data_IF_392630134795
#
_entry.id   IF_392630134795
#
_cell.length_a   1.000
_cell.length_b   1.000
_cell.length_c   1.000
_cell.angle_alpha   90.00
_cell.angle_beta   90.00
_cell.angle_gamma   90.00
#
_symmetry.space_group_name_H-M   'P 1'
#
loop_
_entity.id
_entity.type
_entity.pdbx_description
1 polymer ?
#
# COMPACT_ATOMS: atom_id res chain seq x y z
N UNK A 1 -74.83 0.76 21.42
CA UNK A 1 -73.76 -0.01 20.74
C UNK A 1 -74.20 0.08 19.20
N UNK A 2 -73.33 0.59 18.44
CA UNK A 2 -72.00 0.25 17.59
C UNK A 2 -71.69 1.36 17.01
N UNK A 3 -70.42 1.61 17.62
CA UNK A 3 -69.55 2.66 17.32
C UNK A 3 -68.78 2.36 15.55
N UNK A 4 -68.92 3.62 15.16
CA UNK A 4 -68.12 3.62 13.53
C UNK A 4 -66.99 3.19 13.61
N UNK A 5 -66.23 2.94 12.58
CA UNK A 5 -64.88 2.46 12.31
C UNK A 5 -64.29 3.14 11.33
N UNK A 6 -63.31 3.79 12.42
CA UNK A 6 -62.45 4.84 11.42
C UNK A 6 -61.12 4.37 11.73
N UNK A 7 -60.50 3.96 10.42
CA UNK A 7 -59.10 3.71 10.04
C UNK A 7 -58.40 4.85 10.38
N UNK A 8 -57.60 5.13 11.20
CA UNK A 8 -56.44 5.80 11.00
C UNK A 8 -55.49 5.17 10.55
N UNK A 9 -55.17 5.21 9.88
CA UNK A 9 -53.60 5.36 8.71
C UNK A 9 -52.63 6.07 9.64
N UNK A 10 -51.81 4.97 10.28
CA UNK A 10 -50.46 5.24 10.74
C UNK A 10 -49.48 5.77 9.65
N UNK A 11 -48.84 6.77 9.34
CA UNK A 11 -47.92 7.02 8.72
C UNK A 11 -46.69 6.49 9.06
N UNK A 12 -45.79 5.34 8.28
CA UNK A 12 -44.81 5.13 9.08
C UNK A 12 -43.61 5.64 8.21
N UNK A 13 -42.50 6.78 9.35
CA UNK A 13 -41.62 7.72 9.45
C UNK A 13 -40.79 6.60 8.99
N UNK A 14 -40.65 6.34 7.64
CA UNK A 14 -39.27 5.80 7.53
C UNK A 14 -37.61 6.84 7.70
N UNK A 15 -37.29 5.56 8.53
CA UNK A 15 -36.21 6.46 9.23
C UNK A 15 -34.53 6.50 8.19
N UNK A 16 -34.30 7.15 7.82
CA UNK A 16 -33.04 7.84 7.13
C UNK A 16 -31.74 6.49 7.00
N UNK A 17 -31.15 6.16 5.84
CA UNK A 17 -30.40 5.37 5.59
C UNK A 17 -29.36 5.56 6.75
N UNK A 18 -28.82 4.47 7.35
CA UNK A 18 -27.69 4.75 8.36
C UNK A 18 -26.27 4.81 7.37
N UNK A 19 -25.72 5.59 7.90
CA UNK A 19 -24.69 6.15 7.18
C UNK A 19 -23.46 4.63 7.44
N UNK A 20 -23.24 3.92 6.42
CA UNK A 20 -22.71 2.45 6.23
C UNK A 20 -21.19 2.86 7.14
N UNK A 21 -21.24 1.81 7.74
CA UNK A 21 -20.08 2.27 9.00
C UNK A 21 -19.04 1.96 8.11
N UNK A 22 -18.19 3.17 8.89
CA UNK A 22 -16.90 3.34 8.41
C UNK A 22 -16.00 2.11 8.99
N UNK A 23 -15.63 0.99 8.66
CA UNK A 23 -14.85 -0.15 8.22
C UNK A 23 -13.59 0.48 8.31
N UNK A 24 -12.80 1.44 8.87
CA UNK A 24 -11.51 1.49 9.32
C UNK A 24 -11.17 0.90 10.35
N UNK A 25 -10.80 -0.15 10.59
CA UNK A 25 -10.24 -0.86 11.55
C UNK A 25 -8.90 -0.23 12.33
N UNK A 26 -8.47 -0.06 13.39
CA UNK A 26 -7.86 0.81 14.06
C UNK A 26 -6.05 0.80 13.56
N UNK A 27 -5.78 0.40 12.88
CA UNK A 27 -4.27 0.12 12.53
C UNK A 27 -4.37 1.50 11.61
N UNK A 28 -4.50 2.24 11.29
CA UNK A 28 -4.06 3.69 9.60
C UNK A 28 -3.35 4.34 10.85
N UNK A 29 -2.94 4.45 12.34
CA UNK A 29 -2.89 5.26 12.90
C UNK A 29 -0.90 5.56 14.00
N UNK A 30 -0.32 4.83 12.83
CA UNK A 30 1.41 4.88 13.44
C UNK A 30 2.19 5.53 12.21
N UNK A 31 1.94 6.24 11.82
CA UNK A 31 2.45 7.13 11.20
C UNK A 31 2.77 8.32 10.47
N UNK A 32 3.83 9.44 10.41
CA UNK A 32 2.93 10.65 9.81
C UNK A 32 2.01 10.78 8.29
N UNK A 33 2.43 9.42 7.35
CA UNK A 33 1.50 9.43 6.13
C UNK A 33 1.31 8.05 5.97
N UNK A 34 -0.10 7.72 5.42
CA UNK A 34 -0.88 6.83 4.88
C UNK A 34 -0.31 6.31 3.60
N UNK A 35 -0.82 4.87 3.47
CA UNK A 35 0.32 4.11 2.40
C UNK A 35 -0.14 4.99 0.86
N UNK A 36 -1.79 4.86 1.05
CA UNK A 36 -2.87 5.75 -0.54
C UNK A 36 -2.19 6.84 -0.64
N UNK A 37 -1.66 7.61 0.36
CA UNK A 37 -0.84 9.36 -0.19
C UNK A 37 0.40 9.11 -0.56
N UNK A 38 1.10 7.62 -1.37
CA UNK A 38 1.99 7.47 -2.42
C UNK A 38 1.47 6.69 -3.05
N UNK A 39 0.49 5.40 -2.85
CA UNK A 39 0.59 4.36 -3.85
C UNK A 39 -0.60 4.68 -4.86
N UNK A 40 -1.34 6.01 -4.62
CA UNK A 40 -2.03 6.87 -6.10
C UNK A 40 -1.65 7.31 -7.01
N UNK A 41 -0.01 7.61 -6.81
CA UNK A 41 0.32 8.39 -7.94
C UNK A 41 1.55 7.27 -8.96
N UNK A 42 1.53 5.74 -8.15
CA UNK A 42 1.84 5.35 -8.47
C UNK A 42 0.98 4.22 -9.93
N UNK A 43 1.73 3.69 -11.08
CA UNK A 43 1.15 3.00 -11.56
C UNK A 43 0.45 1.64 -11.05
N UNK A 44 -0.28 0.86 -11.57
CA UNK A 44 -1.39 -0.62 -11.21
C UNK A 44 -0.04 -1.36 -10.45
N UNK A 45 1.10 -1.93 -10.82
CA UNK A 45 2.09 -2.31 -10.73
C UNK A 45 2.91 -2.38 -9.38
N UNK A 46 3.46 -0.64 -9.61
CA UNK A 46 4.52 -0.22 -8.57
C UNK A 46 3.55 0.23 -7.48
N UNK A 47 1.80 0.41 -7.46
CA UNK A 47 1.46 0.89 -6.30
C UNK A 47 1.41 -0.33 -5.19
N UNK A 48 0.94 -1.38 -6.50
CA UNK A 48 0.54 -2.95 -5.73
C UNK A 48 1.74 -3.31 -5.06
N UNK A 49 3.14 -3.12 -5.50
CA UNK A 49 4.58 -3.52 -5.03
C UNK A 49 4.51 -2.61 -3.97
N UNK A 50 4.27 -1.40 -3.62
CA UNK A 50 4.76 -0.12 -2.43
C UNK A 50 3.90 -0.70 -1.88
N UNK A 51 2.23 -0.72 -1.81
CA UNK A 51 1.66 -1.28 -0.85
C UNK A 51 1.86 -2.66 0.34
N UNK A 52 2.39 -3.71 -0.37
CA UNK A 52 2.84 -4.95 0.23
C UNK A 52 4.26 -4.99 0.62
N UNK A 53 4.91 -3.93 0.14
CA UNK A 53 6.05 -3.72 1.14
C UNK A 53 5.87 -2.92 2.40
N UNK A 54 4.76 -1.55 2.35
CA UNK A 54 4.34 -0.96 3.17
C UNK A 54 4.03 -1.68 4.27
N UNK A 55 2.98 -2.76 4.16
CA UNK A 55 2.06 -3.35 5.14
C UNK A 55 3.16 -4.61 5.48
N UNK A 56 4.38 -5.07 5.01
CA UNK A 56 4.81 -6.31 4.95
C UNK A 56 5.00 -6.51 6.86
N UNK A 57 5.51 -5.59 7.64
CA UNK A 57 5.74 -6.13 9.19
C UNK A 57 4.29 -6.22 10.01
N UNK A 58 3.39 -5.76 9.43
CA UNK A 58 1.90 -5.01 10.09
C UNK A 58 0.80 -6.44 9.92
N UNK A 59 1.18 -7.09 8.79
CA UNK A 59 -0.09 -7.84 8.10
C UNK A 59 0.67 -9.09 7.55
N UNK A 60 1.42 -9.49 6.57
CA UNK A 60 1.35 -10.26 5.67
C UNK A 60 2.88 -11.19 5.55
N UNK A 61 3.80 -10.41 6.34
CA UNK A 61 5.21 -10.84 6.41
C UNK A 61 5.92 -11.29 5.19
N UNK A 62 6.26 -12.09 5.04
CA UNK A 62 7.37 -12.66 3.88
C UNK A 62 6.18 -12.90 2.81
N UNK A 63 4.89 -13.15 2.43
CA UNK A 63 3.99 -13.70 1.96
C UNK A 63 3.74 -12.10 1.18
N UNK A 64 3.41 -10.74 1.60
CA UNK A 64 3.53 -9.59 0.87
C UNK A 64 4.97 -9.16 0.35
N UNK A 65 5.88 -9.60 0.79
CA UNK A 65 6.98 -9.40 0.06
C UNK A 65 7.13 -10.06 -1.47
N UNK A 66 7.18 -11.72 -1.24
CA UNK A 66 6.67 -12.14 -2.61
C UNK A 66 5.52 -11.46 -3.06
N UNK A 67 4.47 -11.29 -2.66
CA UNK A 67 3.40 -10.27 -3.70
C UNK A 67 4.29 -9.31 -4.15
N UNK A 68 4.98 -8.56 -3.60
CA UNK A 68 5.92 -7.05 -4.10
C UNK A 68 6.72 -7.64 -5.45
N UNK A 69 7.51 -8.19 -4.98
CA UNK A 69 8.04 -9.12 -6.06
C UNK A 69 7.75 -9.05 -7.42
N UNK A 70 6.70 -10.45 -7.20
CA UNK A 70 5.93 -10.09 -8.66
C UNK A 70 5.63 -9.49 -8.88
N UNK A 71 5.16 -8.15 -8.54
CA UNK A 71 4.73 -7.18 -9.02
C UNK A 71 5.72 -6.15 -9.72
N UNK A 72 7.15 -6.35 -9.43
CA UNK A 72 8.13 -5.45 -9.46
C UNK A 72 8.69 -6.27 -10.51
N UNK A 73 8.14 -7.66 -10.98
CA UNK A 73 8.64 -8.58 -12.10
C UNK A 73 7.82 -8.42 -13.34
N UNK A 74 6.24 -8.53 -13.32
CA UNK A 74 5.64 -7.98 -13.93
C UNK A 74 5.83 -6.44 -14.63
N UNK A 75 6.19 -5.28 -13.83
CA UNK A 75 6.24 -4.33 -13.99
C UNK A 75 7.38 -4.16 -14.86
N UNK A 76 8.66 -4.82 -14.94
CA UNK A 76 9.95 -5.00 -15.75
C UNK A 76 9.50 -5.77 -17.06
N UNK A 77 8.74 -6.60 -17.18
CA UNK A 77 8.57 -7.57 -17.84
C UNK A 77 7.99 -6.68 -18.85
N UNK A 78 6.25 -6.87 -18.60
CA UNK A 78 5.58 -6.41 -19.25
C UNK A 78 5.52 -4.76 -19.90
N UNK A 79 6.76 -3.97 -19.13
CA UNK A 79 6.82 -2.37 -19.28
C UNK A 79 6.21 -1.61 -20.14
N UNK A 80 4.72 -2.09 -19.76
CA UNK A 80 3.76 -0.80 -20.18
C UNK A 80 4.67 0.70 -20.33
N UNK A 81 4.04 1.54 -21.54
CA UNK A 81 4.71 2.90 -21.56
C UNK A 81 3.47 3.39 -20.58
N UNK A 82 3.57 3.84 -19.40
CA UNK A 82 3.47 4.62 -18.57
C UNK A 82 3.81 5.72 -17.82
N UNK A 83 3.23 6.57 -17.77
CA UNK A 83 3.51 8.13 -17.47
C UNK A 83 4.31 8.48 -16.50
N UNK A 84 6.20 8.54 -16.68
CA UNK A 84 7.15 8.47 -15.39
C UNK A 84 6.26 9.76 -14.30
N UNK A 85 6.34 9.23 -13.07
CA UNK A 85 6.28 11.15 -11.89
C UNK A 85 7.30 11.88 -12.07
N UNK A 86 6.34 12.97 -11.92
CA UNK A 86 7.17 14.35 -12.08
C UNK A 86 8.16 14.59 -11.06
N UNK A 87 9.58 15.11 -11.35
CA UNK A 87 10.72 15.39 -10.05
C UNK A 87 10.03 15.85 -8.77
N UNK A 88 8.76 17.12 -9.01
CA UNK A 88 7.87 17.69 -7.94
C UNK A 88 7.57 16.81 -7.07
N UNK A 89 6.67 15.57 -7.68
CA UNK A 89 5.90 15.13 -6.63
C UNK A 89 6.80 13.81 -6.02
N UNK A 90 8.11 13.30 -7.06
CA UNK A 90 9.19 12.37 -6.69
C UNK A 90 9.69 12.63 -5.43
N UNK A 91 10.27 13.98 -5.16
CA UNK A 91 10.95 14.62 -4.06
C UNK A 91 9.83 14.73 -2.53
N UNK A 92 8.43 14.92 -3.26
CA UNK A 92 7.21 15.16 -2.02
C UNK A 92 6.91 13.96 -1.59
N UNK A 93 7.06 12.74 -2.36
CA UNK A 93 7.30 11.44 -1.42
C UNK A 93 8.07 10.81 -0.89
N UNK A 94 9.75 10.63 -1.56
CA UNK A 94 10.53 10.81 -1.00
C UNK A 94 10.97 11.17 0.72
N UNK A 95 10.26 12.74 0.62
CA UNK A 95 10.42 13.58 1.78
C UNK A 95 9.64 13.01 3.01
N UNK A 96 8.19 12.61 2.56
CA UNK A 96 7.27 12.34 3.09
C UNK A 96 7.31 10.80 3.71
N UNK A 97 7.82 9.96 3.05
CA UNK A 97 8.63 8.92 3.11
C UNK A 97 9.53 8.44 4.52
N UNK A 98 10.84 9.50 4.03
CA UNK A 98 10.96 9.77 5.26
C UNK A 98 11.05 10.00 6.64
N UNK A 99 9.94 10.60 6.65
CA UNK A 99 8.57 11.33 7.66
C UNK A 99 8.45 9.97 8.36
N UNK A 100 8.05 8.61 7.75
CA UNK A 100 7.15 7.75 8.39
C UNK A 100 8.01 6.54 9.29
N UNK A 101 9.49 7.18 9.39
CA UNK A 101 10.44 6.22 10.42
C UNK A 101 10.19 4.92 10.15
N UNK A 102 10.04 4.03 8.71
CA UNK A 102 10.56 3.02 8.50
C UNK A 102 11.96 2.86 8.73
N UNK A 103 12.46 1.20 9.19
CA UNK A 103 13.53 1.02 9.28
C UNK A 103 14.51 1.03 7.77
N UNK A 104 15.52 0.81 8.15
CA UNK A 104 16.72 1.26 6.55
C UNK A 104 16.25 0.21 5.87
N UNK A 105 16.10 -1.42 5.41
CA UNK A 105 15.45 -2.21 4.87
C UNK A 105 14.31 -1.68 4.29
N UNK A 106 13.22 -2.04 5.06
CA UNK A 106 12.24 -1.30 4.35
C UNK A 106 11.97 -0.07 3.66
N UNK A 107 12.52 1.20 4.33
CA UNK A 107 12.51 2.31 3.59
C UNK A 107 13.53 2.62 2.03
N UNK A 108 14.49 1.63 2.15
CA UNK A 108 15.47 1.26 1.01
C UNK A 108 14.60 0.80 -0.17
N UNK A 109 13.73 -0.16 0.41
CA UNK A 109 12.38 -0.82 -0.71
C UNK A 109 11.75 0.33 -1.15
N UNK A 110 10.80 1.21 -0.61
CA UNK A 110 10.03 1.72 -0.63
C UNK A 110 10.26 2.80 -1.91
N UNK A 111 11.77 3.84 -1.48
CA UNK A 111 12.42 4.34 -2.23
C UNK A 111 13.02 3.54 -3.40
N UNK A 112 13.03 2.48 -3.61
CA UNK A 112 13.68 2.06 -5.03
C UNK A 112 12.14 2.08 -5.82
N UNK A 113 11.44 1.72 -4.98
CA UNK A 113 10.26 1.59 -6.28
C UNK A 113 9.49 3.62 -6.28
N UNK A 114 9.78 4.28 -5.27
CA UNK A 114 9.46 5.37 -5.77
C UNK A 114 10.25 6.42 -7.14
N UNK A 115 12.09 5.57 -7.13
CA UNK A 115 12.77 5.91 -7.75
C UNK A 115 12.77 5.27 -9.09
N UNK A 116 12.18 4.25 -8.99
CA UNK A 116 11.92 3.31 -10.42
C UNK A 116 10.43 4.08 -11.35
N UNK A 117 9.36 4.56 -10.57
CA UNK A 117 8.28 5.32 -10.87
C UNK A 117 9.04 6.44 -11.70
N UNK A 118 9.83 7.31 -11.30
CA UNK A 118 10.31 8.54 -11.50
C UNK A 118 11.72 8.03 -12.61
N UNK A 119 12.81 6.89 -13.18
CA UNK A 119 13.88 6.65 -13.83
C UNK A 119 14.88 7.71 -13.08
N UNK A 120 15.27 7.34 -11.93
CA UNK A 120 16.39 8.54 -11.08
C UNK A 120 17.65 7.98 -11.87
N UNK A 121 17.88 6.50 -12.67
CA UNK A 121 18.89 5.71 -13.16
C UNK A 121 18.76 5.77 -14.35
N UNK A 122 18.56 6.58 -15.31
CA UNK A 122 19.10 7.00 -16.99
C UNK A 122 19.70 5.89 -17.57
N UNK A 123 19.21 4.66 -18.12
CA UNK A 123 19.97 3.88 -19.05
C UNK A 123 20.03 2.51 -17.81
N UNK A 124 20.07 2.30 -16.68
CA UNK A 124 19.63 1.35 -15.27
C UNK A 124 18.29 0.95 -15.58
N UNK A 125 18.11 -0.79 -15.18
CA UNK A 125 17.35 -1.18 -15.04
C UNK A 125 16.61 -0.94 -13.33
N UNK A 126 15.98 -0.05 -13.24
CA UNK A 126 15.37 0.60 -12.06
C UNK A 126 14.54 -0.37 -11.48
N UNK A 127 13.94 -0.92 -12.49
CA UNK A 127 12.68 -2.27 -11.34
C UNK A 127 13.27 -3.27 -11.05
N UNK A 128 14.73 -4.15 -11.98
CA UNK A 128 15.88 -4.82 -11.37
C UNK A 128 16.13 -4.64 -9.92
N UNK A 129 16.43 -3.08 -9.50
CA UNK A 129 16.81 -2.68 -8.25
C UNK A 129 15.70 -2.60 -7.26
N UNK A 130 14.78 -2.02 -7.61
CA UNK A 130 13.55 -2.11 -6.85
C UNK A 130 13.20 -3.33 -5.97
N UNK A 131 13.45 -4.52 -7.09
CA UNK A 131 13.69 -6.17 -6.76
C UNK A 131 14.41 -6.71 -5.50
N UNK A 132 15.76 -6.21 -5.91
CA UNK A 132 17.02 -6.49 -5.27
C UNK A 132 16.06 -6.07 -3.87
N UNK A 133 16.23 -4.54 -3.37
CA UNK A 133 15.78 -4.65 -2.09
C UNK A 133 14.48 -5.43 -1.60
N UNK A 134 13.77 -5.82 -2.82
CA UNK A 134 12.46 -6.93 -1.77
C UNK A 134 13.30 -8.13 -1.55
N UNK A 135 14.18 -8.70 -2.14
CA UNK A 135 14.58 -9.68 -2.25
C UNK A 135 15.65 -9.55 -1.06
N UNK A 136 16.52 -8.28 -0.50
CA UNK A 136 17.20 -8.47 0.94
C UNK A 136 16.03 -8.45 2.05
N UNK A 137 15.40 -7.92 1.85
CA UNK A 137 13.78 -8.02 2.90
C UNK A 137 13.80 -9.59 3.13
N UNK A 138 13.65 -10.07 1.78
CA UNK A 138 13.13 -11.98 2.31
C UNK A 138 14.12 -12.52 2.52
N UNK A 139 15.48 -12.01 2.31
CA UNK A 139 16.60 -12.97 2.89
C UNK A 139 16.74 -12.64 4.60
N UNK A 140 16.59 -11.44 5.17
CA UNK A 140 16.27 -10.79 6.40
C UNK A 140 14.80 -11.73 7.32
N UNK A 141 14.08 -12.15 6.80
CA UNK A 141 13.12 -12.67 7.34
C UNK A 141 13.29 -13.70 6.94
N UNK A 142 14.24 -14.55 6.17
CA UNK A 142 14.41 -16.18 6.27
C UNK A 142 15.24 -16.45 7.40
N UNK A 143 16.74 -15.68 7.97
CA UNK A 143 17.75 -15.19 9.05
C UNK A 143 16.72 -15.16 10.34
N UNK A 144 16.12 -14.37 10.23
CA UNK A 144 15.26 -14.35 11.73
C UNK A 144 14.61 -15.63 12.01
N UNK A 145 14.17 -16.53 11.60
CA UNK A 145 13.42 -17.89 11.36
C UNK A 145 14.59 -18.76 11.76
N UNK A 146 16.09 -18.74 11.39
CA UNK A 146 16.60 -19.66 11.43
C UNK A 146 17.65 -19.97 12.39
N UNK A 147 17.04 -19.05 13.47
CA UNK A 147 17.52 -18.80 15.21
C UNK A 147 18.53 -20.03 15.50
N UNK A 148 19.30 -20.17 17.15
CA UNK A 148 20.13 -21.02 16.87
C UNK A 148 19.49 -21.85 17.26
N UNK A 149 20.07 -23.37 16.66
CA UNK A 149 19.08 -24.89 17.04
C UNK A 149 19.49 -25.07 18.23
N UNK A 150 18.60 -25.58 19.24
CA UNK A 150 18.58 -25.88 20.38
C UNK A 150 20.28 -26.64 21.07
#
# INVERSE_FOLDING_TARGET
>A
MTVQNTQTETVRTEAAPQQGGNTNPGYYKNRAFECVGFAQYLNFNLGNAFKYIWRHKEKGGREDLEKALRYLERQRADAPKFKKLKCRRYEKMYAGLKDCGFDGGTEAALLAVISAAYYIRDGEDNFAWAAACVEDLLEKCRLKRAGPAP
#
